data_IF_370936440566
#
_entry.id   IF_370936440566
#
_cell.length_a   1.000
_cell.length_b   1.000
_cell.length_c   1.000
_cell.angle_alpha   90.00
_cell.angle_beta   90.00
_cell.angle_gamma   90.00
#
_symmetry.space_group_name_H-M   'P 1'
#
loop_
_entity.id
_entity.type
_entity.pdbx_description
1 polymer ?
#
# COMPACT_ATOMS: atom_id res chain seq x y z
N UNK A 1 29.46 21.19 1.05
CA UNK A 1 29.83 21.82 -0.09
C UNK A 1 31.06 21.30 -0.78
N UNK A 2 31.78 20.61 0.14
CA UNK A 2 33.45 20.23 0.47
C UNK A 2 33.54 18.99 -0.42
N UNK A 3 32.67 18.04 -0.28
CA UNK A 3 33.30 16.84 -1.06
C UNK A 3 33.17 16.80 -2.75
N UNK A 4 32.38 17.90 -3.11
CA UNK A 4 32.30 17.57 -4.56
C UNK A 4 33.57 18.54 -5.03
N UNK A 5 33.32 19.51 -4.71
CA UNK A 5 35.08 20.06 -4.91
C UNK A 5 36.18 19.11 -4.75
N UNK A 6 36.11 18.50 -3.73
CA UNK A 6 37.67 17.85 -3.54
C UNK A 6 37.58 16.45 -4.31
N UNK A 7 36.06 15.85 -5.17
CA UNK A 7 36.32 14.55 -6.13
C UNK A 7 36.37 15.67 -7.83
N UNK A 8 36.20 16.98 -7.92
CA UNK A 8 36.51 17.33 -8.67
C UNK A 8 38.13 17.82 -9.13
N UNK A 9 38.77 18.14 -7.73
CA UNK A 9 40.11 18.20 -7.71
C UNK A 9 40.84 16.75 -8.01
N UNK A 10 40.07 15.60 -7.21
CA UNK A 10 40.79 14.30 -7.44
C UNK A 10 40.63 14.14 -9.01
N UNK A 11 39.30 13.90 -9.81
CA UNK A 11 39.23 13.89 -11.38
C UNK A 11 40.37 14.82 -12.45
N UNK A 12 40.45 16.07 -11.74
CA UNK A 12 41.23 16.98 -12.35
C UNK A 12 42.96 16.33 -12.29
N UNK A 13 43.03 15.74 -10.98
CA UNK A 13 44.79 15.43 -10.90
C UNK A 13 45.03 14.11 -11.79
N UNK A 14 44.03 13.02 -11.72
CA UNK A 14 43.60 11.99 -12.18
C UNK A 14 43.76 11.92 -14.04
N UNK A 15 43.06 13.28 -14.72
CA UNK A 15 43.36 13.51 -15.54
C UNK A 15 44.61 14.07 -16.04
N UNK A 16 45.08 15.22 -15.38
CA UNK A 16 46.62 15.86 -15.26
C UNK A 16 47.70 14.50 -15.46
N UNK A 17 47.46 13.39 -14.53
CA UNK A 17 48.27 11.91 -14.95
C UNK A 17 48.03 11.77 -16.10
N UNK A 18 47.05 11.43 -16.75
CA UNK A 18 46.66 10.60 -18.00
C UNK A 18 47.47 11.49 -19.13
N UNK A 19 47.10 12.38 -18.93
CA UNK A 19 48.02 13.90 -19.91
C UNK A 19 49.56 13.58 -19.88
N UNK A 20 49.90 13.24 -18.64
CA UNK A 20 51.78 13.18 -18.61
C UNK A 20 51.86 12.03 -18.98
N UNK A 21 51.06 10.44 -18.95
CA UNK A 21 51.58 9.33 -19.43
C UNK A 21 51.42 9.14 -20.77
N UNK A 22 50.45 9.93 -21.07
CA UNK A 22 50.24 9.92 -22.90
C UNK A 22 51.36 10.83 -23.61
N UNK A 23 51.98 11.74 -23.00
CA UNK A 23 52.87 12.39 -23.50
C UNK A 23 54.66 11.84 -22.89
N UNK A 24 54.40 11.02 -22.45
CA UNK A 24 55.90 9.99 -21.71
C UNK A 24 55.49 8.90 -23.35
N UNK A 25 54.28 8.59 -23.72
CA UNK A 25 54.41 7.71 -24.38
C UNK A 25 54.26 8.01 -25.87
N UNK A 26 54.31 9.14 -26.46
CA UNK A 26 54.33 10.18 -27.33
C UNK A 26 56.03 10.18 -27.39
N UNK A 27 56.32 11.03 -26.50
CA UNK A 27 57.90 10.82 -26.22
C UNK A 27 58.81 9.94 -26.93
N UNK A 28 58.21 8.83 -25.90
CA UNK A 28 59.44 7.34 -26.31
C UNK A 28 59.20 6.39 -27.58
N UNK A 29 57.26 6.85 -28.55
CA UNK A 29 57.24 6.38 -29.51
C UNK A 29 58.04 7.53 -30.81
N UNK A 30 58.11 8.17 -30.62
CA UNK A 30 59.14 9.71 -31.23
C UNK A 30 60.74 9.10 -31.38
N UNK A 31 61.23 8.52 -30.12
CA UNK A 31 62.63 8.41 -29.62
C UNK A 31 62.69 6.79 -31.07
N UNK A 32 61.75 5.97 -30.41
CA UNK A 32 61.21 4.84 -31.82
C UNK A 32 61.94 4.78 -33.05
N UNK A 33 60.87 5.76 -33.30
CA UNK A 33 61.00 6.27 -34.76
C UNK A 33 61.96 6.62 -35.25
N UNK A 34 62.79 7.22 -34.79
CA UNK A 34 64.05 7.63 -34.84
C UNK A 34 64.99 6.48 -35.29
N UNK A 35 65.04 5.47 -34.08
CA UNK A 35 65.61 4.44 -34.04
C UNK A 35 65.45 3.46 -35.07
N UNK A 36 64.15 3.60 -35.36
CA UNK A 36 63.79 2.26 -36.59
C UNK A 36 63.94 2.57 -38.17
N UNK A 37 64.23 4.04 -38.05
CA UNK A 37 64.89 5.10 -39.50
C UNK A 37 66.46 4.77 -39.82
N UNK A 38 67.19 4.67 -38.29
CA UNK A 38 68.72 4.31 -38.21
C UNK A 38 69.17 3.14 -38.26
N UNK A 39 68.52 1.78 -37.27
CA UNK A 39 69.02 1.04 -37.09
C UNK A 39 69.34 0.00 -38.61
N UNK A 40 68.82 0.16 -39.47
CA UNK A 40 68.76 -0.44 -41.08
C UNK A 40 70.01 0.33 -41.69
N UNK A 41 70.06 1.38 -41.08
CA UNK A 41 71.55 2.19 -42.31
C UNK A 41 72.75 1.45 -41.29
N UNK A 42 72.68 1.56 -40.20
CA UNK A 42 73.86 0.33 -39.13
C UNK A 42 73.81 -0.81 -39.71
N UNK A 43 73.12 -1.39 -40.24
CA UNK A 43 73.13 -2.75 -40.28
C UNK A 43 73.50 -2.99 -41.80
N UNK A 44 72.97 -2.07 -43.24
CA UNK A 44 73.70 -2.21 -44.43
C UNK A 44 74.90 -1.60 -44.46
N UNK A 45 75.50 -0.85 -43.16
CA UNK A 45 77.37 -0.01 -43.27
C UNK A 45 77.81 -1.51 -43.04
N UNK A 46 77.42 -2.47 -42.03
CA UNK A 46 77.76 -3.17 -40.85
C UNK A 46 78.36 -4.41 -41.99
N UNK A 47 77.22 -4.97 -43.15
CA UNK A 47 77.01 -5.40 -43.95
C UNK A 47 77.69 -5.36 -45.30
N UNK A 48 77.86 -4.12 -45.54
CA UNK A 48 79.10 -3.34 -46.73
C UNK A 48 80.59 -3.47 -46.01
N UNK A 49 80.77 -3.48 -45.40
CA UNK A 49 82.07 -3.68 -44.49
C UNK A 49 82.58 -5.30 -44.18
N UNK A 50 81.41 -5.92 -43.66
CA UNK A 50 82.02 -6.91 -43.89
C UNK A 50 81.98 -8.06 -45.18
N UNK A 51 81.83 -7.57 -46.03
CA UNK A 51 81.24 -7.56 -47.57
C UNK A 51 83.30 -7.25 -47.98
N UNK A 52 83.48 -6.31 -47.95
CA UNK A 52 85.10 -5.77 -48.04
C UNK A 52 85.94 -6.23 -47.35
N UNK A 53 85.95 -6.63 -45.91
CA UNK A 53 86.78 -6.83 -45.53
C UNK A 53 87.18 -8.89 -46.00
N UNK A 54 86.03 -9.51 -46.20
CA UNK A 54 86.16 -11.19 -46.72
C UNK A 54 86.99 -10.68 -48.23
N UNK A 55 86.78 -9.47 -49.10
CA UNK A 55 87.81 -9.12 -50.27
C UNK A 55 89.12 -8.39 -49.72
N UNK A 56 89.82 -8.38 -48.45
CA UNK A 56 90.56 -8.07 -47.91
C UNK A 56 91.03 -6.40 -47.90
N UNK A 57 89.65 -5.79 -48.64
CA UNK A 57 89.85 -3.99 -49.14
C UNK A 57 89.42 -3.14 -47.61
N UNK A 58 89.43 -3.36 -46.44
CA UNK A 58 89.28 -2.82 -45.06
C UNK A 58 89.96 -3.65 -43.95
N UNK A 59 90.52 -2.69 -43.00
CA UNK A 59 90.65 -3.45 -41.73
C UNK A 59 89.76 -4.19 -40.55
N UNK A 60 89.89 -5.23 -40.18
CA UNK A 60 89.31 -6.01 -38.98
C UNK A 60 88.77 -5.41 -37.95
N UNK A 61 89.66 -3.95 -37.65
CA UNK A 61 89.13 -3.40 -36.77
C UNK A 61 88.52 -2.01 -37.01
N UNK A 62 88.21 -1.68 -38.43
CA UNK A 62 87.06 -0.93 -38.98
C UNK A 62 85.48 -2.18 -38.81
N UNK A 63 85.74 -2.99 -39.18
CA UNK A 63 84.40 -3.70 -39.34
C UNK A 63 84.17 -3.86 -37.69
N UNK A 64 85.03 -4.44 -36.82
CA UNK A 64 84.40 -4.56 -35.76
C UNK A 64 83.94 -3.28 -34.86
N UNK A 65 84.67 -2.47 -35.10
CA UNK A 65 83.91 -1.02 -34.57
C UNK A 65 82.51 -0.70 -35.05
N UNK A 66 82.30 -0.63 -36.54
CA UNK A 66 80.88 -0.95 -37.23
C UNK A 66 79.64 -2.22 -36.96
N UNK A 67 79.99 -3.05 -36.47
CA UNK A 67 79.20 -4.03 -36.01
C UNK A 67 79.06 -4.10 -34.94
N UNK A 68 79.79 -3.13 -33.37
CA UNK A 68 79.47 -2.43 -32.71
C UNK A 68 78.52 -1.58 -32.41
N UNK A 69 78.87 -0.43 -32.91
CA UNK A 69 77.63 0.53 -33.04
C UNK A 69 76.22 0.12 -33.97
N UNK A 70 75.88 -0.88 -34.91
CA UNK A 70 75.19 -2.12 -35.11
C UNK A 70 74.81 -2.52 -34.21
N UNK A 71 75.51 -3.51 -33.27
CA UNK A 71 74.64 -3.72 -32.18
C UNK A 71 74.14 -2.85 -31.00
N UNK A 72 74.80 -1.62 -30.79
CA UNK A 72 74.59 -0.93 -29.75
C UNK A 72 73.26 -0.08 -30.09
N UNK A 73 72.89 0.20 -31.46
CA UNK A 73 71.90 0.49 -32.08
C UNK A 73 70.93 -0.30 -31.84
N UNK A 74 70.37 -1.51 -32.23
CA UNK A 74 70.04 -2.82 -31.89
C UNK A 74 69.46 -2.88 -30.65
N UNK A 75 70.49 -2.55 -29.58
CA UNK A 75 70.43 -2.33 -28.32
C UNK A 75 69.54 -1.90 -27.71
N UNK A 76 69.31 -0.24 -28.04
CA UNK A 76 68.77 0.96 -27.91
C UNK A 76 67.45 0.62 -28.10
N UNK A 77 67.17 0.12 -29.90
CA UNK A 77 66.01 0.11 -30.48
C UNK A 77 65.09 -1.05 -29.39
N UNK A 78 65.57 -2.07 -29.07
CA UNK A 78 64.65 -3.51 -28.59
C UNK A 78 64.71 -2.43 -26.62
N UNK A 79 65.38 -1.76 -26.29
CA UNK A 79 65.56 -1.48 -25.20
C UNK A 79 64.20 0.07 -25.11
N UNK A 80 64.28 1.00 -25.73
CA UNK A 80 62.81 1.98 -26.12
C UNK A 80 62.15 1.08 -26.39
N UNK A 81 62.01 0.18 -27.40
CA UNK A 81 60.60 -0.86 -27.61
C UNK A 81 60.11 -1.51 -26.09
N UNK A 82 60.99 -2.10 -25.12
CA UNK A 82 60.91 -2.47 -24.02
C UNK A 82 59.92 -1.38 -23.24
N UNK A 83 60.59 0.12 -23.19
CA UNK A 83 60.30 1.08 -22.76
C UNK A 83 58.74 1.50 -23.17
N UNK A 84 58.56 1.26 -24.05
CA UNK A 84 57.53 1.72 -24.55
C UNK A 84 55.98 1.46 -24.54
N UNK A 85 56.62 -0.13 -24.28
CA UNK A 85 55.32 -1.27 -23.69
C UNK A 85 55.00 -0.93 -21.72
N UNK A 86 55.92 -0.61 -20.91
CA UNK A 86 56.00 0.34 -19.45
C UNK A 86 54.73 1.41 -19.74
N UNK A 87 55.51 2.26 -20.39
CA UNK A 87 54.61 3.80 -20.70
C UNK A 87 53.33 3.35 -20.73
N UNK A 88 52.94 2.60 -21.97
CA UNK A 88 51.57 2.38 -22.55
C UNK A 88 50.85 1.51 -21.59
N UNK A 89 51.54 0.39 -20.45
CA UNK A 89 51.05 -0.27 -19.69
C UNK A 89 50.30 1.39 -18.03
N UNK A 90 51.87 2.05 -17.74
CA UNK A 90 51.26 3.13 -16.94
C UNK A 90 49.95 4.12 -17.28
N UNK A 91 50.08 4.20 -18.99
CA UNK A 91 48.98 4.81 -18.89
C UNK A 91 47.75 4.18 -19.07
N UNK A 92 47.39 2.77 -19.42
CA UNK A 92 46.49 2.12 -19.59
C UNK A 92 46.20 1.99 -17.78
N UNK A 93 47.05 1.54 -16.59
CA UNK A 93 47.11 1.66 -15.71
C UNK A 93 45.68 3.66 -15.05
N UNK A 94 46.99 4.53 -15.27
CA UNK A 94 45.88 5.60 -15.32
C UNK A 94 44.36 5.71 -15.65
N UNK A 95 44.39 5.20 -16.24
CA UNK A 95 43.00 5.23 -17.52
C UNK A 95 42.01 4.81 -16.46
N UNK A 96 43.00 3.31 -16.07
CA UNK A 96 41.75 2.64 -15.35
C UNK A 96 41.56 2.97 -13.91
N UNK A 97 41.79 3.50 -13.12
CA UNK A 97 42.25 4.42 -12.10
C UNK A 97 41.26 5.59 -11.93
N UNK A 98 41.07 6.00 -13.22
CA UNK A 98 40.30 7.21 -13.68
C UNK A 98 38.90 6.44 -13.41
N UNK A 99 39.00 5.65 -14.56
CA UNK A 99 37.18 5.08 -14.26
C UNK A 99 36.57 4.59 -13.37
N UNK A 100 37.90 4.19 -12.67
CA UNK A 100 37.27 3.23 -11.33
C UNK A 100 36.73 4.63 -10.15
N UNK A 101 37.95 5.66 -10.14
CA UNK A 101 37.59 6.58 -9.13
C UNK A 101 36.02 7.38 -9.87
N UNK A 102 35.65 7.47 -11.09
CA UNK A 102 34.15 7.76 -11.30
C UNK A 102 33.03 6.95 -11.28
N UNK A 103 33.28 5.45 -10.88
CA UNK A 103 32.53 4.71 -10.72
C UNK A 103 32.43 4.63 -9.47
N UNK A 104 33.31 5.01 -8.60
CA UNK A 104 33.06 4.31 -7.35
C UNK A 104 32.18 6.02 -6.28
N UNK A 105 32.37 7.40 -7.06
CA UNK A 105 31.92 8.31 -6.63
C UNK A 105 30.51 8.46 -7.62
N UNK A 106 30.07 7.76 -8.34
CA UNK A 106 28.94 7.35 -8.83
C UNK A 106 27.67 6.76 -7.99
N UNK A 107 28.69 5.16 -7.47
CA UNK A 107 27.76 4.50 -6.52
C UNK A 107 27.59 5.13 -5.35
N UNK A 108 28.53 5.84 -4.59
CA UNK A 108 28.60 6.14 -3.86
C UNK A 108 27.49 7.34 -3.55
N UNK A 109 27.02 8.00 -4.88
CA UNK A 109 26.03 9.32 -4.57
C UNK A 109 24.64 8.57 -5.10
N UNK A 110 24.71 7.61 -5.37
CA UNK A 110 23.47 6.57 -5.42
C UNK A 110 22.94 5.82 -4.37
N UNK A 111 23.60 5.59 -3.44
CA UNK A 111 23.75 5.31 -1.98
C UNK A 111 23.55 6.62 -0.97
N UNK A 112 23.85 7.15 -1.13
CA UNK A 112 23.16 8.42 -0.49
C UNK A 112 22.11 9.19 -0.78
N UNK A 113 21.92 8.86 -2.02
CA UNK A 113 20.23 9.58 -3.00
C UNK A 113 19.50 8.36 -2.67
N UNK A 114 19.50 7.30 -2.42
CA UNK A 114 18.72 6.09 -1.89
C UNK A 114 18.40 5.96 -0.81
N UNK A 115 19.31 6.37 0.20
CA UNK A 115 19.27 6.71 1.48
C UNK A 115 18.36 8.10 1.74
N UNK A 116 18.53 8.93 1.36
CA UNK A 116 17.99 10.21 1.72
C UNK A 116 16.26 9.93 1.08
N UNK A 117 16.06 8.84 -0.07
CA UNK A 117 14.52 9.11 -0.61
C UNK A 117 14.03 7.90 0.38
N UNK A 118 14.89 7.21 0.69
CA UNK A 118 13.73 5.88 1.66
C UNK A 118 13.79 6.76 3.36
N UNK A 119 14.24 8.09 3.96
CA UNK A 119 14.50 8.65 4.72
C UNK A 119 12.84 9.53 4.64
N UNK A 120 13.03 10.25 3.24
CA UNK A 120 12.07 11.16 3.17
C UNK A 120 10.61 10.57 2.63
N UNK A 121 10.51 9.27 2.43
CA UNK A 121 9.41 8.42 2.18
C UNK A 121 8.78 7.93 3.36
N UNK A 122 9.54 7.99 4.26
CA UNK A 122 9.41 7.40 6.02
C UNK A 122 8.83 8.73 6.61
N UNK A 123 9.67 9.81 6.16
CA UNK A 123 8.62 10.99 6.89
C UNK A 123 7.51 11.88 6.20
N UNK A 124 7.47 11.37 5.00
CA UNK A 124 5.74 11.39 4.64
C UNK A 124 4.68 10.63 5.07
N UNK A 125 5.27 9.36 5.02
CA UNK A 125 4.27 8.45 6.47
C UNK A 125 4.19 8.88 7.61
N UNK A 126 5.24 9.46 8.10
CA UNK A 126 5.19 9.98 9.79
C UNK A 126 3.94 11.51 9.58
N UNK A 127 4.34 12.51 9.01
CA UNK A 127 3.07 13.72 8.76
C UNK A 127 2.21 13.04 8.11
N UNK A 128 1.61 12.01 7.77
CA UNK A 128 0.54 11.54 7.28
C UNK A 128 0.26 10.90 8.25
N UNK A 129 0.33 10.06 9.26
CA UNK A 129 0.10 10.13 10.47
C UNK A 129 0.05 10.69 11.21
N UNK A 130 0.43 11.69 11.91
CA UNK A 130 0.30 13.03 12.73
C UNK A 130 -1.04 13.45 11.94
N UNK A 131 -1.09 13.88 10.67
CA UNK A 131 -2.02 14.87 10.26
C UNK A 131 -3.60 14.08 10.83
N UNK A 132 -3.63 12.66 10.41
CA UNK A 132 -4.68 11.48 10.57
C UNK A 132 -5.01 11.98 12.08
N UNK A 133 -3.92 11.76 13.18
CA UNK A 133 -4.38 11.71 14.30
C UNK A 133 -4.78 13.24 14.92
N UNK A 134 -4.53 14.05 14.36
CA UNK A 134 -4.97 15.57 14.42
C UNK A 134 -6.59 15.64 13.92
N UNK A 135 -6.79 14.91 12.76
CA UNK A 135 -7.95 14.83 12.34
C UNK A 135 -8.73 14.51 13.46
N UNK A 136 -8.35 13.27 13.50
CA UNK A 136 -9.45 12.41 15.13
C UNK A 136 -9.06 12.90 16.20
N UNK A 137 -8.81 14.15 16.61
CA UNK A 137 -9.00 15.12 17.60
C UNK A 137 -10.38 15.84 17.60
N UNK A 138 -10.71 16.01 16.59
CA UNK A 138 -11.93 16.88 16.15
C UNK A 138 -12.96 15.63 16.10
N UNK A 139 -14.12 15.20 17.01
CA UNK A 139 -14.97 14.16 16.36
C UNK A 139 -16.22 15.59 16.07
N UNK A 140 -16.41 14.53 15.13
CA UNK A 140 -17.72 15.23 14.64
C UNK A 140 -18.81 14.33 14.59
N UNK A 141 -20.75 14.30 14.31
CA UNK A 141 -21.33 13.91 14.38
C UNK A 141 -21.78 13.14 13.16
N UNK A 142 -21.57 11.57 12.95
CA UNK A 142 -21.46 11.17 11.97
C UNK A 142 -23.25 11.20 11.54
N UNK A 143 -24.27 11.49 11.88
CA UNK A 143 -25.54 11.88 11.63
C UNK A 143 -26.28 12.84 12.23
N UNK A 144 -27.46 13.77 11.89
CA UNK A 144 -28.11 14.27 12.08
C UNK A 144 -28.98 13.70 13.60
N UNK A 145 -29.13 14.46 14.17
CA UNK A 145 -29.37 14.17 15.56
C UNK A 145 -29.27 14.76 17.09
N UNK A 146 -30.20 14.43 17.94
CA UNK A 146 -29.94 15.00 19.27
C UNK A 146 -28.61 14.51 20.58
N UNK A 147 -27.76 15.30 20.63
CA UNK A 147 -26.53 14.99 21.86
C UNK A 147 -27.35 14.59 22.88
N UNK A 148 -27.29 13.14 23.66
CA UNK A 148 -27.63 12.53 24.66
C UNK A 148 -26.57 12.50 25.34
N UNK A 149 -26.82 12.08 27.13
CA UNK A 149 -25.74 11.06 27.72
C UNK A 149 -24.22 12.12 27.63
N UNK A 150 -23.91 13.18 27.54
CA UNK A 150 -22.65 13.51 28.04
C UNK A 150 -21.90 13.69 28.92
N UNK A 151 -21.00 12.70 28.55
CA UNK A 151 -20.57 12.29 29.88
C UNK A 151 -19.00 12.89 30.53
N UNK A 152 -18.81 14.10 29.74
CA UNK A 152 -17.80 15.08 30.13
C UNK A 152 -18.00 16.71 30.11
N UNK A 153 -17.54 17.35 31.08
CA UNK A 153 -18.17 18.65 31.35
C UNK A 153 -17.09 19.77 31.77
N UNK A 154 -16.21 19.06 31.35
CA UNK A 154 -14.66 20.49 31.80
C UNK A 154 -14.13 20.45 30.29
N UNK A 155 -13.38 21.73 30.27
CA UNK A 155 -12.77 21.77 29.31
C UNK A 155 -11.33 21.58 30.05
N UNK A 156 -10.65 21.01 29.15
CA UNK A 156 -8.88 20.61 29.73
C UNK A 156 -8.82 19.11 30.47
N UNK A 157 -10.26 18.43 30.59
CA UNK A 157 -10.44 17.24 30.98
C UNK A 157 -9.56 15.98 29.95
N UNK A 158 -8.98 15.17 30.28
CA UNK A 158 -8.60 14.14 30.05
C UNK A 158 -9.11 12.83 29.68
N UNK A 159 -9.07 12.04 28.73
CA UNK A 159 -9.95 11.40 28.07
C UNK A 159 -9.58 9.99 27.34
N UNK A 160 -9.68 8.95 27.76
CA UNK A 160 -9.33 7.60 27.05
C UNK A 160 -9.37 7.16 25.98
N UNK A 161 -8.41 6.05 24.75
CA UNK A 161 -9.07 6.02 23.65
C UNK A 161 -10.61 4.74 23.64
N UNK A 162 -11.79 4.83 23.08
CA UNK A 162 -12.81 4.09 23.28
C UNK A 162 -13.70 4.71 24.46
N UNK A 163 -13.51 5.83 25.25
CA UNK A 163 -14.09 6.35 26.36
C UNK A 163 -15.66 7.29 26.14
N UNK A 164 -16.68 6.50 26.21
CA UNK A 164 -17.51 7.02 25.63
C UNK A 164 -17.99 8.58 26.18
N UNK A 165 -17.94 9.44 25.33
CA UNK A 165 -18.14 11.04 25.57
C UNK A 165 -19.79 11.64 25.49
N UNK A 166 -20.66 11.04 24.66
CA UNK A 166 -22.02 11.46 24.47
C UNK A 166 -22.38 10.11 23.38
N UNK A 167 -23.91 10.85 23.31
CA UNK A 167 -24.56 9.58 22.31
C UNK A 167 -25.24 10.62 21.28
N UNK A 168 -25.63 10.04 20.25
CA UNK A 168 -26.23 10.90 19.44
C UNK A 168 -27.54 9.98 18.77
N UNK A 169 -28.69 10.77 18.87
CA UNK A 169 -29.73 9.88 18.54
C UNK A 169 -30.66 10.66 17.30
N UNK A 170 -30.64 10.11 16.23
CA UNK A 170 -31.60 10.17 15.26
C UNK A 170 -32.91 10.66 15.46
N UNK A 171 -33.48 12.07 14.61
CA UNK A 171 -34.87 12.35 14.99
C UNK A 171 -35.57 11.64 14.21
N UNK A 172 -35.31 11.27 13.11
CA UNK A 172 -36.52 10.89 12.13
C UNK A 172 -36.70 9.38 12.11
N UNK A 173 -36.65 8.10 13.39
CA UNK A 173 -36.99 6.72 12.78
C UNK A 173 -38.71 6.92 13.17
N UNK A 174 -39.29 6.20 12.08
CA UNK A 174 -40.63 5.87 11.67
C UNK A 174 -40.82 4.88 13.24
N UNK A 175 -41.26 5.12 14.16
CA UNK A 175 -41.64 4.29 15.71
C UNK A 175 -42.42 2.85 15.02
N UNK A 176 -41.39 1.80 15.15
CA UNK A 176 -41.82 0.45 15.35
C UNK A 176 -42.42 0.04 16.23
N UNK A 177 -42.96 -1.16 16.30
CA UNK A 177 -43.46 -1.92 17.51
C UNK A 177 -42.81 -3.47 17.14
N UNK A 178 -42.38 -3.60 18.40
CA UNK A 178 -41.94 -5.21 18.56
C UNK A 178 -43.06 -5.93 19.29
N UNK A 179 -43.15 -6.98 18.43
CA UNK A 179 -44.44 -8.08 18.72
C UNK A 179 -44.19 -9.40 19.15
N UNK A 180 -44.44 -10.11 20.32
CA UNK A 180 -44.34 -11.69 20.40
C UNK A 180 -45.53 -12.47 20.09
N UNK A 181 -44.74 -13.28 19.08
CA UNK A 181 -45.55 -14.17 18.55
C UNK A 181 -45.83 -15.67 19.53
N UNK A 182 -46.57 -16.43 19.63
CA UNK A 182 -46.57 -17.67 20.09
C UNK A 182 -46.22 -18.95 19.03
N UNK A 183 -45.45 -19.64 19.34
CA UNK A 183 -45.07 -20.32 18.53
C UNK A 183 -46.56 -21.07 17.64
N UNK A 184 -47.54 -21.60 18.21
CA UNK A 184 -48.85 -21.98 17.24
C UNK A 184 -49.13 -21.06 16.49
N UNK A 185 -48.89 -19.94 16.16
CA UNK A 185 -49.39 -18.85 15.32
C UNK A 185 -48.33 -18.42 14.42
N UNK A 186 -46.89 -18.61 14.51
CA UNK A 186 -45.83 -18.70 13.70
C UNK A 186 -46.22 -18.61 12.24
N UNK A 187 -46.95 -19.97 12.24
CA UNK A 187 -46.99 -20.68 10.64
C UNK A 187 -48.34 -19.85 9.86
N UNK A 188 -48.64 -18.73 10.47
CA UNK A 188 -49.67 -18.40 9.68
C UNK A 188 -49.63 -16.88 9.20
N UNK A 189 -48.10 -16.40 9.82
CA UNK A 189 -47.55 -15.13 10.13
C UNK A 189 -46.47 -14.73 8.64
N UNK A 190 -46.53 -13.76 7.72
CA UNK A 190 -45.92 -13.30 6.89
C UNK A 190 -45.62 -12.08 7.09
N UNK A 191 -44.91 -11.72 6.32
CA UNK A 191 -43.99 -10.12 6.05
C UNK A 191 -45.12 -9.73 4.81
N UNK A 192 -44.94 -8.86 4.83
CA UNK A 192 -46.11 -7.58 4.48
C UNK A 192 -47.63 -7.56 5.08
N UNK A 193 -47.92 -8.53 5.63
CA UNK A 193 -49.64 -8.71 6.00
C UNK A 193 -49.94 -7.23 6.75
N UNK A 194 -51.31 -6.95 6.65
CA UNK A 194 -51.91 -5.82 7.29
C UNK A 194 -52.26 -6.15 8.62
N UNK A 195 -51.76 -5.29 9.87
CA UNK A 195 -51.67 -5.19 10.91
C UNK A 195 -53.44 -4.00 11.28
N UNK A 196 -53.45 -4.65 13.19
CA UNK A 196 -54.02 -3.16 13.74
C UNK A 196 -53.15 -3.02 14.70
N UNK A 197 -52.84 -2.07 15.33
CA UNK A 197 -52.17 -1.88 16.56
C UNK A 197 -52.61 -1.23 17.03
N UNK A 198 -52.96 -2.11 18.82
CA UNK A 198 -54.10 -1.31 19.72
C UNK A 198 -53.34 -0.98 20.78
N UNK A 199 -53.11 0.47 20.76
CA UNK A 199 -52.22 1.05 21.94
C UNK A 199 -53.08 1.22 23.79
N UNK A 200 -52.23 0.01 24.44
CA UNK A 200 -52.77 -0.13 25.93
C UNK A 200 -53.17 0.73 27.09
N UNK A 201 -52.73 1.90 26.88
CA UNK A 201 -53.13 3.16 27.32
C UNK A 201 -54.27 3.78 26.72
N UNK A 202 -54.52 3.66 25.55
CA UNK A 202 -55.54 4.32 25.07
C UNK A 202 -56.74 3.07 24.72
N UNK A 203 -57.66 2.99 25.14
CA UNK A 203 -58.71 2.42 24.49
C UNK A 203 -59.33 2.27 23.29
N UNK A 204 -59.14 1.30 22.76
CA UNK A 204 -59.13 1.34 20.90
C UNK A 204 -60.48 1.40 20.72
N UNK A 205 -61.79 1.35 21.77
CA UNK A 205 -62.75 1.53 21.44
C UNK A 205 -63.62 2.98 21.00
N UNK A 206 -62.53 3.70 21.85
CA UNK A 206 -62.84 5.19 22.29
C UNK A 206 -62.19 5.90 20.98
N UNK A 207 -60.95 5.82 20.63
CA UNK A 207 -59.90 5.99 20.22
C UNK A 207 -59.06 5.16 18.36
N UNK A 208 -59.80 4.42 17.81
CA UNK A 208 -59.69 3.82 17.37
C UNK A 208 -58.42 2.85 17.50
N UNK A 209 -57.90 2.35 16.25
CA UNK A 209 -56.70 1.29 16.23
C UNK A 209 -55.96 2.64 15.07
N UNK A 210 -54.24 1.77 15.38
CA UNK A 210 -53.52 2.16 14.15
C UNK A 210 -53.08 0.94 13.05
N UNK A 211 -53.73 1.50 11.50
CA UNK A 211 -53.28 0.14 10.69
C UNK A 211 -51.72 0.41 10.52
N UNK A 212 -51.07 -0.61 10.30
CA UNK A 212 -49.92 -1.11 9.96
C UNK A 212 -49.47 -2.28 9.26
N UNK A 213 -48.54 -2.60 8.93
CA UNK A 213 -47.84 -3.73 7.87
C UNK A 213 -46.57 -4.56 9.41
N UNK A 214 -46.92 -6.25 9.12
CA UNK A 214 -45.53 -6.80 9.37
C UNK A 214 -44.13 -6.55 8.55
N UNK A 215 -43.52 -6.04 9.20
CA UNK A 215 -42.01 -5.65 8.73
C UNK A 215 -40.85 -6.94 8.26
N UNK A 216 -41.10 -7.82 9.15
CA UNK A 216 -40.23 -8.69 9.53
C UNK A 216 -40.48 -9.82 10.68
N UNK A 217 -40.27 -11.13 10.70
CA UNK A 217 -40.62 -12.48 11.56
C UNK A 217 -39.40 -13.12 11.25
N UNK A 218 -38.81 -12.60 12.91
CA UNK A 218 -37.53 -13.90 13.08
C UNK A 218 -37.65 -14.94 12.51
N UNK A 219 -36.76 -16.09 12.39
CA UNK A 219 -36.34 -17.21 11.94
C UNK A 219 -36.53 -17.88 13.20
N UNK A 220 -36.02 -17.38 13.94
CA UNK A 220 -35.99 -18.35 15.40
C UNK A 220 -36.62 -18.13 16.52
N UNK A 221 -37.57 -18.89 17.37
CA UNK A 221 -37.63 -18.42 18.45
C UNK A 221 -36.61 -18.68 19.84
N UNK A 222 -37.29 -17.10 20.59
CA UNK A 222 -36.46 -16.74 21.66
C UNK A 222 -37.02 -16.81 22.90
N UNK A 223 -36.17 -17.25 24.35
CA UNK A 223 -37.05 -17.43 25.24
C UNK A 223 -37.68 -16.06 25.48
N UNK A 224 -39.33 -16.30 26.06
CA UNK A 224 -39.81 -15.29 26.61
C UNK A 224 -39.35 -14.67 28.27
N UNK A 225 -39.15 -15.37 29.13
CA UNK A 225 -37.70 -14.99 30.13
C UNK A 225 -36.77 -15.85 30.70
N UNK A 226 -35.90 -15.23 31.49
CA UNK A 226 -34.72 -16.37 31.70
C UNK A 226 -35.11 -17.48 32.67
N UNK A 227 -36.68 -17.32 33.27
CA UNK A 227 -37.28 -18.01 34.47
C UNK A 227 -38.62 -18.82 34.13
N UNK A 228 -39.31 -18.19 33.33
CA UNK A 228 -40.55 -19.05 32.94
C UNK A 228 -40.60 -19.41 31.21
N UNK A 229 -40.10 -20.66 31.02
CA UNK A 229 -40.30 -21.57 30.28
C UNK A 229 -41.27 -21.30 28.93
N UNK A 230 -40.82 -20.92 27.87
CA UNK A 230 -41.98 -20.91 26.71
C UNK A 230 -40.89 -19.95 25.13
N UNK A 231 -40.95 -20.35 24.27
CA UNK A 231 -40.45 -20.23 23.22
C UNK A 231 -41.24 -19.36 22.31
N UNK A 232 -41.02 -18.24 22.24
CA UNK A 232 -41.79 -16.98 21.34
C UNK A 232 -41.00 -16.32 20.51
N UNK A 233 -41.51 -16.14 19.07
CA UNK A 233 -40.78 -15.55 18.09
C UNK A 233 -41.10 -13.64 17.99
N UNK A 234 -40.22 -13.05 17.45
CA UNK A 234 -40.64 -11.74 17.60
C UNK A 234 -40.44 -11.32 16.04
N UNK A 235 -41.39 -10.50 15.86
CA UNK A 235 -41.60 -9.66 15.16
C UNK A 235 -41.92 -8.35 15.27
N UNK A 236 -41.46 -7.45 13.95
CA UNK A 236 -41.22 -6.20 14.07
C UNK A 236 -42.95 -6.48 12.81
N UNK A 237 -42.95 -4.59 13.47
CA UNK A 237 -44.30 -4.26 12.26
C UNK A 237 -44.36 -2.69 12.79
N UNK A 238 -44.23 -2.04 11.31
CA UNK A 238 -44.34 -0.52 11.00
C UNK A 238 -45.92 -0.09 11.47
N UNK A 239 -45.89 0.97 11.67
CA UNK A 239 -46.76 2.11 12.06
C UNK A 239 -47.16 3.02 10.99
N UNK A 240 -48.69 3.08 10.45
CA UNK A 240 -48.40 3.55 9.47
C UNK A 240 -48.46 6.10 9.98
N UNK A 241 -48.68 5.76 11.15
CA UNK A 241 -48.73 7.07 11.69
C UNK A 241 -48.65 6.81 13.21
N UNK A 242 -46.80 7.67 13.86
CA UNK A 242 -47.30 7.95 15.43
C UNK A 242 -47.88 8.81 16.38
N UNK A 243 -48.68 9.35 15.78
CA UNK A 243 -49.58 9.86 16.46
C UNK A 243 -51.20 9.32 16.86
N UNK A 244 -52.22 9.47 17.79
CA UNK A 244 -53.25 9.58 17.94
C UNK A 244 -53.89 10.45 18.46
N UNK A 245 -55.23 10.71 17.96
CA UNK A 245 -56.20 11.66 18.35
C UNK A 245 -56.91 10.86 20.11
N UNK A 246 -56.50 11.35 20.78
CA UNK A 246 -56.50 11.52 22.33
C UNK A 246 -57.33 12.72 22.60
N UNK A 247 -58.74 12.42 23.21
CA UNK A 247 -60.10 14.04 23.70
C UNK A 247 -59.49 15.66 22.61
N UNK A 248 -59.27 15.12 21.65
CA UNK A 248 -59.23 16.47 20.41
C UNK A 248 -57.81 16.54 20.78
N UNK A 249 -56.84 16.30 21.32
CA UNK A 249 -55.31 16.45 20.93
C UNK A 249 -54.76 15.45 19.85
N UNK A 250 -53.39 16.02 19.27
CA UNK A 250 -52.88 14.98 18.63
C UNK A 250 -51.55 14.75 19.54
N UNK A 251 -51.82 13.73 19.92
CA UNK A 251 -50.47 13.06 21.15
C UNK A 251 -49.59 12.07 20.39
N UNK A 252 -48.13 11.89 20.51
CA UNK A 252 -47.13 11.87 19.48
C UNK A 252 -47.00 10.01 21.21
N UNK A 253 -46.77 9.10 19.97
CA UNK A 253 -46.68 7.66 20.66
C UNK A 253 -45.03 7.68 21.08
N UNK A 254 -44.80 7.09 22.56
CA UNK A 254 -43.43 7.57 22.53
C UNK A 254 -42.88 6.15 22.59
N UNK A 255 -41.89 5.66 22.46
CA UNK A 255 -40.67 4.16 23.24
C UNK A 255 -41.59 4.17 24.47
N UNK A 256 -41.63 2.58 24.53
CA UNK A 256 -42.18 2.41 25.94
C UNK A 256 -43.61 1.87 26.07
N UNK A 257 -44.59 2.10 25.25
CA UNK A 257 -46.00 1.74 25.56
C UNK A 257 -46.26 0.82 25.10
N UNK A 258 -46.79 -0.58 25.79
CA UNK A 258 -47.35 -1.95 25.48
C UNK A 258 -48.70 -1.59 24.48
N UNK A 259 -48.05 -2.32 23.24
CA UNK A 259 -49.09 -2.43 22.20
C UNK A 259 -49.60 -3.74 22.09
N UNK A 260 -50.84 -4.26 22.29
CA UNK A 260 -51.73 -5.57 21.35
C UNK A 260 -51.42 -5.21 19.58
N UNK A 261 -50.42 -6.67 19.04
CA UNK A 261 -50.97 -6.76 17.28
C UNK A 261 -51.70 -7.55 17.16
N UNK A 262 -52.74 -6.82 16.21
CA UNK A 262 -53.59 -8.11 15.54
C UNK A 262 -53.62 -8.01 13.99
N UNK A 263 -52.85 -9.92 13.89
CA UNK A 263 -52.15 -9.40 12.31
C UNK A 263 -53.64 -10.74 11.90
N UNK A 264 -53.54 -9.96 10.77
CA UNK A 264 -54.81 -10.75 9.47
C UNK A 264 -54.14 -11.67 8.89
N UNK A 265 -54.25 -12.89 8.84
CA UNK A 265 -53.68 -14.28 8.70
C UNK A 265 -54.71 -15.36 7.63
N UNK A 266 -56.11 -14.39 7.17
CA UNK A 266 -57.07 -14.96 6.00
C UNK A 266 -58.17 -14.31 6.52
N UNK A 267 -59.16 -14.58 5.50
CA UNK A 267 -60.60 -14.80 5.77
C UNK A 267 -61.10 -16.36 5.61
N UNK A 268 -61.47 -16.07 6.24
CA UNK A 268 -62.58 -17.46 6.34
C UNK A 268 -64.16 -17.32 6.30
N UNK A 269 -64.84 -18.27 5.31
CA UNK A 269 -66.20 -17.93 4.93
C UNK A 269 -66.83 -18.78 6.02
N UNK A 270 -68.12 -18.03 6.34
CA UNK A 270 -68.90 -18.65 7.45
C UNK A 270 -69.26 -19.98 7.23
N UNK A 271 -69.70 -20.35 6.08
CA UNK A 271 -70.04 -22.09 6.04
C UNK A 271 -68.70 -22.62 5.92
N UNK A 272 -67.28 -22.44 6.56
CA UNK A 272 -66.39 -23.29 7.10
C UNK A 272 -66.90 -23.72 8.29
N UNK A 273 -67.07 -22.74 9.00
CA UNK A 273 -67.54 -22.90 10.41
C UNK A 273 -68.51 -24.74 10.40
N UNK A 274 -69.46 -24.20 9.75
CA UNK A 274 -70.48 -25.44 9.97
C UNK A 274 -70.26 -26.44 9.27
N UNK A 275 -69.09 -26.55 8.53
CA UNK A 275 -68.49 -27.96 7.72
C UNK A 275 -67.33 -28.72 8.55
N UNK A 276 -66.65 -27.66 9.21
CA UNK A 276 -65.34 -28.15 9.64
C UNK A 276 -65.75 -29.29 10.80
N UNK A 277 -67.03 -29.63 11.44
CA UNK A 277 -66.94 -30.84 12.28
C UNK A 277 -66.98 -32.07 11.34
N UNK A 278 -67.73 -32.12 9.76
CA UNK A 278 -68.32 -32.93 9.26
C UNK A 278 -66.95 -33.73 8.15
N UNK A 279 -66.22 -32.73 7.64
CA UNK A 279 -64.64 -33.02 6.98
C UNK A 279 -63.88 -33.49 7.52
N UNK A 280 -63.63 -33.17 9.40
CA UNK A 280 -62.52 -33.91 10.09
C UNK A 280 -63.18 -35.57 10.27
N UNK A 281 -64.18 -35.65 10.62
CA UNK A 281 -64.95 -36.67 11.31
C UNK A 281 -64.26 -37.70 9.41
N UNK A 282 -64.92 -37.07 8.55
CA UNK A 282 -64.27 -38.32 7.58
C UNK A 282 -63.21 -38.43 7.10
N UNK A 283 -61.64 -37.78 7.67
CA UNK A 283 -60.50 -37.72 6.95
C UNK A 283 -59.49 -38.10 8.54
N UNK A 284 -59.86 -38.91 9.59
CA UNK A 284 -59.81 -39.33 10.76
C UNK A 284 -60.24 -41.23 10.72
N UNK A 285 -61.68 -41.25 9.80
CA UNK A 285 -62.21 -42.47 10.15
C UNK A 285 -61.14 -43.56 9.29
N UNK A 286 -59.98 -42.93 8.20
CA UNK A 286 -59.15 -43.55 7.09
C UNK A 286 -57.70 -43.56 7.34
N UNK A 287 -57.12 -43.30 8.69
CA UNK A 287 -55.88 -43.14 9.10
C UNK A 287 -55.91 -43.70 10.53
N UNK A 288 -55.99 -45.40 10.81
CA UNK A 288 -55.66 -45.77 11.85
C UNK A 288 -54.35 -46.62 11.67
N UNK A 289 -53.33 -45.91 12.22
CA UNK A 289 -51.88 -46.86 12.44
C UNK A 289 -50.90 -45.30 12.58
#
# INVERSE_FOLDING_TARGET
RDQTAEYAARVDAARHLIGQRQAAVEATKENLRRLEATVPMENERAAAYRALLAQQYVSKMDYLQFEQQRIDKAQEWAGQRSKLRQDQAALAEAEQNYQALISEFQQSKQAELSAVEMKAASLIQEVRKAGQKTELQKLVSPIDGVVQQLAVHTVGGVVTPAQPLLMVVPQDHPVEVEAQLENRDIGFVREGQPVELKIETFPFTLYGTIPGKVLTVSGDAVPLDKDKGGLVYVSRVSMDRATMQVEGKQIHLTPGMAVTVEIKTGQRRVIEFLLSPLLKSTKESLRER
#
